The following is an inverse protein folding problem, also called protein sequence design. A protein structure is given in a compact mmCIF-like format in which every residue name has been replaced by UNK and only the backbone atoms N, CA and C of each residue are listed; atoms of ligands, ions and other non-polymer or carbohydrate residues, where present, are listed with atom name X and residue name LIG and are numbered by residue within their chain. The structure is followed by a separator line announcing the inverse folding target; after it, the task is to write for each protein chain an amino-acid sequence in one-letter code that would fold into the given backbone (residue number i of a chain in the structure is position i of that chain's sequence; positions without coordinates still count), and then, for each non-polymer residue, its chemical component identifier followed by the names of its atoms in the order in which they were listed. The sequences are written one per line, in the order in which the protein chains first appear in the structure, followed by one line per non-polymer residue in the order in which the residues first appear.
data_IF_919535233765
#
_entry.id   IF_919535233765
#
_cell.length_a   1.000
_cell.length_b   1.000
_cell.length_c   1.000
_cell.angle_alpha   90.00
_cell.angle_beta   90.00
_cell.angle_gamma   90.00
#
_symmetry.space_group_name_H-M   'P 1'
#
loop_
_entity.id
_entity.type
_entity.pdbx_description
1 polymer ?
#
# COMPACT_ATOMS: atom_id res chain seq x y z
N UNK A 1 -12.15 5.79 5.33
CA UNK A 1 -11.40 4.37 5.50
C UNK A 1 -10.05 5.05 6.51
N UNK A 2 -9.86 3.84 7.37
CA UNK A 2 -7.95 3.73 8.19
C UNK A 2 -8.01 2.52 7.79
N UNK A 3 -6.59 2.35 7.50
CA UNK A 3 -5.49 0.89 7.53
C UNK A 3 -4.53 1.12 7.97
N UNK A 4 -4.19 -0.04 8.16
CA UNK A 4 -2.96 -0.36 8.77
C UNK A 4 -2.11 -0.80 7.69
N UNK A 5 -0.91 0.04 7.15
CA UNK A 5 -0.24 0.01 6.31
C UNK A 5 1.57 -1.29 6.47
N UNK A 6 1.49 -1.55 5.92
CA UNK A 6 2.77 -2.82 6.25
C UNK A 6 3.66 -3.21 5.02
N UNK A 7 4.64 -2.79 4.79
CA UNK A 7 5.59 -2.80 3.53
C UNK A 7 5.66 -4.60 3.28
N UNK A 8 5.36 -4.55 2.06
CA UNK A 8 5.63 -6.11 1.69
C UNK A 8 6.65 -7.13 2.04
N UNK A 9 7.91 -6.63 1.96
CA UNK A 9 9.29 -7.25 2.31
C UNK A 9 9.10 -7.68 4.00
N UNK A 10 8.59 -6.55 4.61
CA UNK A 10 8.06 -6.94 6.20
C UNK A 10 7.50 -7.97 6.10
N UNK A 11 6.53 -7.87 5.44
CA UNK A 11 5.38 -8.86 5.71
C UNK A 11 6.05 -10.55 5.39
N UNK A 12 6.81 -10.51 4.41
CA UNK A 12 7.17 -11.46 3.71
C UNK A 12 8.34 -11.94 5.29
N UNK A 13 9.14 -11.01 5.52
CA UNK A 13 10.17 -11.34 6.53
C UNK A 13 9.66 -12.11 8.03
N UNK A 14 8.30 -11.22 8.29
CA UNK A 14 7.50 -11.63 9.45
C UNK A 14 7.12 -13.36 8.97
N UNK A 15 6.13 -13.41 7.85
CA UNK A 15 5.67 -15.06 7.60
C UNK A 15 7.54 -15.90 7.46
N UNK A 16 8.35 -15.59 7.20
CA UNK A 16 9.83 -15.89 7.32
C UNK A 16 10.10 -16.71 8.85
N UNK A 17 9.64 -15.69 9.81
CA UNK A 17 10.41 -15.69 11.00
C UNK A 17 9.56 -16.46 11.79
N UNK A 18 7.96 -16.17 11.26
CA UNK A 18 6.89 -17.76 11.69
C UNK A 18 7.42 -18.52 11.93
N UNK A 19 7.56 -18.98 10.32
CA UNK A 19 7.64 -20.51 9.89
C UNK A 19 9.19 -20.93 10.61
N UNK A 20 9.97 -20.30 11.17
CA UNK A 20 11.22 -20.63 11.29
C UNK A 20 10.98 -20.88 12.96
N UNK A 21 10.03 -20.22 13.72
CA UNK A 21 10.62 -19.59 15.45
C UNK A 21 9.17 -19.92 15.74
N UNK A 22 7.67 -20.00 15.14
CA UNK A 22 6.77 -19.92 15.66
C UNK A 22 6.23 -21.28 16.34
N UNK A 23 5.62 -21.32 17.54
CA UNK A 23 4.61 -22.32 18.16
C UNK A 23 4.22 -23.23 17.52
N UNK A 24 3.97 -24.09 17.31
CA UNK A 24 2.63 -25.26 16.61
C UNK A 24 1.40 -24.46 17.48
N UNK A 25 0.72 -24.62 16.66
CA UNK A 25 -0.92 -24.47 16.88
C UNK A 25 -1.28 -22.70 16.98
N UNK A 26 0.20 -21.68 17.13
CA UNK A 26 -0.55 -20.46 17.57
C UNK A 26 -0.94 -19.82 16.56
N UNK A 27 -1.80 -18.91 16.34
CA UNK A 27 -1.93 -17.59 15.55
C UNK A 27 -1.26 -16.27 15.81
N UNK A 28 -0.60 -15.57 14.56
CA UNK A 28 0.49 -14.51 14.93
C UNK A 28 0.07 -13.62 13.62
N UNK A 29 -0.65 -12.18 14.20
CA UNK A 29 -1.09 -10.93 13.43
C UNK A 29 0.60 -10.61 13.29
N UNK A 30 0.11 -10.30 11.94
CA UNK A 30 1.40 -9.31 10.94
C UNK A 30 0.94 -8.06 10.66
N UNK A 31 1.45 -6.89 11.54
CA UNK A 31 1.02 -5.43 11.57
C UNK A 31 2.11 -4.67 11.35
N UNK A 32 1.52 -3.50 10.91
CA UNK A 32 2.51 -2.69 10.69
C UNK A 32 2.46 -0.86 11.28
N UNK A 33 1.93 -1.50 12.66
CA UNK A 33 1.34 -0.10 13.20
C UNK A 33 1.47 1.25 12.70
N UNK A 34 0.56 1.24 11.59
CA UNK A 34 1.04 2.53 10.61
C UNK A 34 -0.57 2.84 9.85
N UNK A 35 -1.33 3.29 11.19
CA UNK A 35 -2.49 3.25 10.52
C UNK A 35 -2.49 5.03 9.98
N UNK A 36 -3.23 4.88 9.11
CA UNK A 36 -3.77 6.18 7.85
C UNK A 36 -5.05 6.31 7.35
N UNK A 37 -5.62 7.25 7.37
CA UNK A 37 -6.55 7.37 6.25
C UNK A 37 -6.55 7.45 4.76
N UNK A 38 -7.26 6.64 4.11
CA UNK A 38 -6.93 6.20 2.93
C UNK A 38 -6.93 7.67 1.95
N UNK A 39 -7.43 8.75 2.40
CA UNK A 39 -7.12 10.33 1.83
C UNK A 39 -5.49 10.71 2.21
N UNK A 40 -5.48 10.20 3.24
CA UNK A 40 -3.77 10.99 3.82
C UNK A 40 -2.83 9.90 2.53
N UNK A 41 -3.06 8.52 2.40
CA UNK A 41 -2.42 7.90 1.24
C UNK A 41 -2.18 8.75 -0.05
N UNK A 42 -3.41 9.08 -0.75
CA UNK A 42 -3.61 9.56 -1.86
C UNK A 42 -2.66 11.08 -1.98
N UNK A 43 -2.86 11.62 -0.66
CA UNK A 43 -1.75 13.03 -0.89
C UNK A 43 -0.29 12.60 -0.53
N UNK A 44 -0.15 11.68 0.16
CA UNK A 44 1.51 11.28 0.32
C UNK A 44 1.74 10.72 -1.16
N UNK A 45 1.07 10.42 -1.72
CA UNK A 45 1.35 10.22 -3.05
C UNK A 45 1.86 10.74 -4.11
N UNK A 46 1.17 11.86 -3.97
CA UNK A 46 0.94 13.06 -5.29
C UNK A 46 2.19 13.93 -4.52
N UNK A 47 2.55 14.08 -3.10
CA UNK A 47 3.69 14.69 -2.80
C UNK A 47 5.09 14.21 -2.91
N UNK A 48 4.94 12.85 -2.86
CA UNK A 48 6.08 11.93 -3.30
C UNK A 48 6.27 11.83 -4.73
N UNK A 49 5.40 11.89 -5.59
CA UNK A 49 5.33 12.23 -7.15
C UNK A 49 6.27 13.23 -7.26
N UNK A 50 5.83 14.74 -6.99
CA UNK A 50 5.93 15.55 -6.83
C UNK A 50 7.64 15.84 -6.46
N UNK A 51 8.01 14.95 -5.40
CA UNK A 51 9.14 15.19 -5.33
C UNK A 51 10.24 14.20 -6.24
N UNK A 52 10.09 13.23 -6.72
CA UNK A 52 10.46 12.35 -7.42
C UNK A 52 11.06 12.15 -9.03
N UNK A 53 9.95 12.92 -9.52
CA UNK A 53 9.65 13.39 -10.82
C UNK A 53 10.91 14.33 -11.10
N UNK A 54 11.60 14.52 -12.16
CA UNK A 54 12.33 15.34 -12.47
C UNK A 54 11.86 16.34 -12.96
N UNK A 55 12.95 17.56 -12.49
CA UNK A 55 12.54 18.76 -12.87
C UNK A 55 12.64 19.08 -14.31
N UNK A 56 11.09 19.80 -14.95
CA UNK A 56 10.58 19.44 -16.46
C UNK A 56 9.98 18.34 -16.80
N UNK A 57 10.00 17.33 -16.38
CA UNK A 57 9.29 16.48 -16.27
C UNK A 57 7.68 17.06 -16.48
N UNK A 58 7.24 16.98 -17.75
CA UNK A 58 5.87 17.42 -18.10
C UNK A 58 4.47 16.23 -17.09
N UNK A 59 4.44 15.42 -16.88
CA UNK A 59 3.83 14.83 -15.45
C UNK A 59 3.85 15.50 -14.01
N UNK A 60 4.79 15.78 -13.58
CA UNK A 60 4.90 16.70 -12.67
C UNK A 60 3.52 17.84 -12.59
N UNK A 61 3.31 18.31 -13.80
CA UNK A 61 2.19 19.51 -13.71
C UNK A 61 0.80 18.72 -13.74
N UNK A 62 0.70 17.74 -14.15
CA UNK A 62 -0.42 16.95 -13.75
C UNK A 62 -0.82 16.29 -12.63
N UNK A 63 0.30 15.72 -11.44
CA UNK A 63 0.34 15.75 -10.41
C UNK A 63 -0.41 16.87 -9.73
N UNK A 64 -1.59 16.41 -9.30
CA UNK A 64 -2.26 17.66 -8.42
C UNK A 64 -3.28 16.60 -7.73
N UNK A 65 -3.57 17.37 -6.42
CA UNK A 65 -4.86 16.92 -5.66
C UNK A 65 -6.47 17.10 -6.58
N UNK A 66 -6.11 18.29 -7.98
CA UNK A 66 -7.30 17.70 -9.10
C UNK A 66 -7.30 16.77 -9.44
N UNK A 67 -6.85 15.19 -9.60
CA UNK A 67 -7.01 14.18 -9.77
C UNK A 67 -7.47 13.74 -8.71
N UNK A 68 -8.00 14.38 -7.57
CA UNK A 68 -8.88 13.26 -6.29
C UNK A 68 -10.78 13.78 -7.01
N UNK A 69 -10.80 12.50 -7.05
CA UNK A 69 -12.17 11.70 -7.56
C UNK A 69 -13.25 11.44 -5.86
N UNK A 70 -14.01 11.57 -5.66
CA UNK A 70 -15.11 11.32 -4.39
C UNK A 70 -15.99 10.62 -5.41
N UNK A 71 -16.04 9.47 -5.06
CA UNK A 71 -16.99 8.43 -5.38
C UNK A 71 -18.08 7.55 -4.44
N UNK A 72 -19.02 7.17 -4.79
CA UNK A 72 -20.43 6.47 -3.75
C UNK A 72 -19.32 5.20 -3.06
N UNK A 73 -19.31 5.45 -1.79
CA UNK A 73 -18.86 4.75 -1.16
C UNK A 73 -19.64 2.92 -1.23
N UNK A 74 -18.01 1.95 -0.98
CA UNK A 74 -18.70 0.79 -0.92
C UNK A 74 -19.56 -0.04 0.11
N UNK A 75 -20.41 -0.98 -0.77
CA UNK A 75 -21.42 -1.10 0.43
C UNK A 75 -21.04 -2.09 1.55
N UNK A 76 -21.19 -1.81 3.01
CA UNK A 76 -20.44 -2.60 4.37
C UNK A 76 -18.98 -2.38 3.45
N UNK A 77 -18.40 -1.11 3.68
CA UNK A 77 -16.90 -0.86 3.65
C UNK A 77 -16.81 -0.60 5.72
N UNK A 78 -16.00 -1.58 5.93
CA UNK A 78 -15.24 -1.51 6.89
C UNK A 78 -14.57 -0.27 7.48
N UNK A 79 -14.88 0.90 8.29
CA UNK A 79 -14.12 2.20 8.21
C UNK A 79 -12.97 2.21 8.98
N UNK A 80 -12.43 1.09 9.81
CA UNK A 80 -10.85 1.04 10.20
C UNK A 80 -10.77 -0.62 10.35
N UNK A 81 -9.36 -0.91 9.93
CA UNK A 81 -8.71 -2.40 10.31
C UNK A 81 -7.25 -1.19 11.23
N UNK A 82 -6.91 -2.22 12.30
CA UNK A 82 -5.67 -1.61 12.98
C UNK A 82 -5.52 -3.31 13.18
N UNK A 83 -4.25 -3.58 13.48
CA UNK A 83 -3.57 -4.77 13.56
C UNK A 83 -2.93 -4.51 14.88
N UNK A 84 -2.90 -5.49 16.02
CA UNK A 84 -1.96 -5.75 17.57
C UNK A 84 -0.86 -6.66 17.38
N UNK A 85 0.46 -6.69 16.49
CA UNK A 85 1.12 -7.34 16.67
C UNK A 85 2.00 -7.89 17.77
N UNK A 86 1.98 -7.59 19.14
CA UNK A 86 2.46 -7.44 20.05
C UNK A 86 3.38 -9.03 20.53
N UNK A 87 2.18 -10.20 20.14
CA UNK A 87 2.53 -11.78 20.16
C UNK A 87 3.54 -11.81 19.36
N UNK A 88 3.94 -11.23 18.26
CA UNK A 88 4.51 -11.62 17.20
C UNK A 88 5.79 -11.09 17.46
N UNK A 89 5.92 -10.00 17.90
CA UNK A 89 6.77 -8.95 19.01
C UNK A 89 7.96 -9.86 19.98
N UNK A 90 7.11 -10.26 21.03
CA UNK A 90 7.18 -10.90 21.75
C UNK A 90 7.59 -12.61 21.46
N UNK A 91 7.05 -13.36 20.94
CA UNK A 91 7.48 -15.06 20.78
C UNK A 91 8.47 -14.88 19.44
N UNK A 92 8.25 -14.08 18.18
CA UNK A 92 8.93 -14.45 17.34
C UNK A 92 10.41 -13.45 17.70
N UNK A 93 10.07 -12.45 17.57
CA UNK A 93 11.20 -11.42 17.88
C UNK A 93 10.86 -10.42 16.54
N UNK A 94 9.65 -10.94 15.68
CA UNK A 94 9.47 -9.75 14.41
C UNK A 94 9.06 -8.54 14.76
N UNK A 95 9.26 -7.39 14.24
CA UNK A 95 8.52 -5.98 14.01
C UNK A 95 9.24 -5.15 12.73
N UNK A 96 7.93 -4.61 12.12
CA UNK A 96 8.24 -3.88 11.11
C UNK A 96 9.62 -3.03 11.22
N UNK A 97 10.46 -3.22 10.00
CA UNK A 97 11.49 -2.45 9.79
C UNK A 97 11.40 -0.68 9.08
N UNK A 98 10.64 -0.83 8.29
CA UNK A 98 10.02 0.13 6.69
C UNK A 98 8.86 1.07 7.56
N UNK A 99 9.35 2.17 7.92
CA UNK A 99 8.56 2.97 7.92
C UNK A 99 7.47 3.43 6.80
N UNK A 100 6.33 4.00 7.18
CA UNK A 100 5.17 4.24 5.49
C UNK A 100 6.23 4.68 4.84
N UNK A 101 6.25 6.25 5.29
CA UNK A 101 7.16 7.27 3.79
C UNK A 101 8.03 6.63 3.41
N UNK A 102 9.13 5.88 3.98
CA UNK A 102 9.69 5.02 3.24
C UNK A 102 9.27 4.00 2.51
N UNK A 103 8.42 3.23 2.76
CA UNK A 103 7.91 2.12 2.29
C UNK A 103 6.82 2.47 0.93
N UNK A 104 6.46 3.93 0.93
CA UNK A 104 5.93 4.49 -0.28
C UNK A 104 6.49 5.16 -1.23
N UNK A 105 7.69 5.42 -0.86
CA UNK A 105 8.70 5.85 -1.74
C UNK A 105 9.44 4.32 -2.01
N UNK A 106 9.90 3.67 -1.88
CA UNK A 106 10.28 2.21 -2.31
C UNK A 106 9.05 1.77 -3.41
N UNK A 107 8.02 1.82 -3.05
CA UNK A 107 7.05 1.02 -4.33
C UNK A 107 7.29 2.03 -4.97
N UNK A 108 6.88 3.59 -5.19
CA UNK A 108 6.54 4.25 -5.94
C UNK A 108 8.21 4.38 -7.51
N UNK A 109 8.88 4.21 -6.62
CA UNK A 109 10.00 3.68 -7.27
C UNK A 109 10.14 2.30 -8.20
N UNK A 110 9.98 1.37 -7.46
CA UNK A 110 9.77 0.17 -7.99
C UNK A 110 8.42 -0.04 -9.34
N UNK A 111 7.63 0.98 -8.91
CA UNK A 111 6.59 1.18 -10.75
C UNK A 111 7.32 2.21 -11.58
N UNK A 112 8.28 3.13 -11.32
CA UNK A 112 9.09 3.72 -12.35
C UNK A 112 10.02 2.75 -12.89
N UNK A 113 10.26 1.84 -12.03
CA UNK A 113 11.49 1.11 -12.80
C UNK A 113 10.86 -0.12 -13.67
N UNK A 114 9.65 -0.40 -13.15
CA UNK A 114 8.80 -1.38 -13.80
C UNK A 114 7.53 -1.39 -14.73
N UNK A 115 7.84 -0.58 -15.87
CA UNK A 115 6.59 -0.30 -16.22
C UNK A 115 6.42 -1.51 -17.30
N UNK A 116 7.30 -1.91 -17.58
CA UNK A 116 6.97 -3.12 -18.71
C UNK A 116 6.23 -4.21 -18.10
N UNK A 117 6.12 -4.72 -16.50
CA UNK A 117 5.73 -5.66 -15.45
C UNK A 117 4.37 -4.49 -15.63
N UNK A 118 3.95 -3.58 -15.26
CA UNK A 118 2.91 -2.74 -15.13
C UNK A 118 1.83 -3.01 -16.28
N UNK A 119 2.67 -2.65 -17.77
CA UNK A 119 1.53 -2.72 -18.68
C UNK A 119 1.06 -4.01 -19.02
N UNK A 120 2.07 -4.84 -18.83
CA UNK A 120 1.45 -6.25 -18.44
C UNK A 120 0.44 -7.02 -17.88
N UNK A 121 -0.04 -6.12 -16.30
CA UNK A 121 -0.78 -6.31 -15.54
C UNK A 121 -1.74 -5.93 -15.84
N UNK A 122 -1.62 -4.61 -15.93
CA UNK A 122 -2.73 -3.55 -16.48
C UNK A 122 -3.23 -4.10 -17.88
N UNK A 123 -3.18 -4.62 -18.80
CA UNK A 123 -3.86 -5.04 -19.91
C UNK A 123 -5.25 -6.14 -20.05
N UNK A 124 -5.67 -6.12 -21.70
CA UNK A 124 -6.86 -6.92 -21.02
C UNK A 124 -8.32 -6.94 -20.02
N UNK A 125 -7.80 -8.09 -19.47
CA UNK A 125 -9.28 -7.67 -18.42
C UNK A 125 -8.96 -7.05 -17.14
N UNK A 126 -7.84 -6.53 -17.29
CA UNK A 126 -7.95 -5.37 -16.47
C UNK A 126 -8.75 -4.04 -16.55
N UNK A 127 -8.43 -4.07 -17.94
CA UNK A 127 -9.21 -2.79 -18.55
C UNK A 127 -10.53 -2.84 -18.67
N UNK A 128 -10.97 -4.19 -18.90
CA UNK A 128 -12.37 -4.29 -19.02
C UNK A 128 -13.27 -4.04 -17.83
N UNK A 129 -12.87 -4.70 -16.81
CA UNK A 129 -12.98 -4.70 -15.60
C UNK A 129 -12.62 -2.94 -14.53
N UNK A 130 -11.88 -2.60 -15.25
CA UNK A 130 -11.91 -0.74 -14.47
C UNK A 130 -13.29 -0.08 -15.36
N UNK A 131 -13.10 -0.27 -16.57
CA UNK A 131 -14.47 0.03 -17.33
C UNK A 131 -15.80 -0.28 -16.81
N UNK A 132 -15.86 -1.38 -16.41
CA UNK A 132 -17.13 -1.68 -15.84
C UNK A 132 -17.44 -1.70 -14.22
N UNK A 133 -16.48 -1.12 -13.81
CA UNK A 133 -16.62 -0.69 -12.14
C UNK A 133 -16.47 0.67 -11.96
N UNK A 134 -16.32 1.42 -12.91
CA UNK A 134 -15.88 3.29 -12.64
C UNK A 134 -16.30 3.80 -14.04
N UNK A 135 -16.67 3.26 -14.96
CA UNK A 135 -17.03 4.30 -15.73
C UNK A 135 -18.20 4.97 -16.20
N UNK A 136 -19.18 4.19 -14.87
CA UNK A 136 -20.79 5.61 -15.18
C UNK A 136 -20.74 5.86 -13.52
N UNK A 137 -19.60 6.19 -12.50
CA UNK A 137 -19.30 6.25 -11.05
C UNK A 137 -18.45 8.12 -10.94
#
# INVERSE_FOLDING_TARGET
NVRDWLYVEDHAKGIDMVQEKGRLFETYNIGGHNEKQNIQIIHIILDTLQEMLPEGDPRKELVSEKLITYVEDRKGHDRRYAIAPDKIKEEVGWYPETMFEDGIRLTIKWFFENEEWMKNVTSGDYQKYYEDMYQDK
#
